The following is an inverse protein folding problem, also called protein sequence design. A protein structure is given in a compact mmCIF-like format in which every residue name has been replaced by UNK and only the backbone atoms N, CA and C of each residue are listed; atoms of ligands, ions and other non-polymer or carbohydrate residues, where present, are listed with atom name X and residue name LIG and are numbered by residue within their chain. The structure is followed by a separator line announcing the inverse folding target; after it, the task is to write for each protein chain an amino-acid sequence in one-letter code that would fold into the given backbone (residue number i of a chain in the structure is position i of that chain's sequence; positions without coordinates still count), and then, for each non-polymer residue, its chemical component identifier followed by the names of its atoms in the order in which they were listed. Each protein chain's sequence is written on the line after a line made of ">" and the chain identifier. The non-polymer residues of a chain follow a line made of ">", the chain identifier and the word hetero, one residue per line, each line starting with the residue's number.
data_IF_109174166603
#
_entry.id   IF_109174166603
#
_cell.length_a   1.000
_cell.length_b   1.000
_cell.length_c   1.000
_cell.angle_alpha   90.00
_cell.angle_beta   90.00
_cell.angle_gamma   90.00
#
_symmetry.space_group_name_H-M   'P 1'
#
loop_
_entity.id
_entity.type
_entity.pdbx_description
1 polymer ?
#
# COMPACT_ATOMS: atom_id res chain seq x y z
N UNK A 1 -25.04 -22.17 6.50
CA UNK A 1 -24.75 -21.12 5.87
C UNK A 1 -24.07 -20.49 6.42
N UNK A 2 -24.12 -20.00 7.55
CA UNK A 2 -23.52 -18.59 7.99
C UNK A 2 -21.88 -18.92 7.85
N UNK A 3 -21.47 -20.60 7.94
CA UNK A 3 -19.81 -21.04 8.07
C UNK A 3 -19.55 -21.20 7.02
N UNK A 4 -20.33 -21.26 5.59
CA UNK A 4 -19.81 -21.68 4.27
C UNK A 4 -19.67 -19.96 3.84
N UNK A 5 -20.59 -19.09 4.00
CA UNK A 5 -19.83 -17.90 4.11
C UNK A 5 -18.78 -16.85 4.45
N UNK A 6 -18.43 -17.35 5.71
CA UNK A 6 -17.27 -17.58 6.60
C UNK A 6 -15.89 -17.56 5.84
N UNK A 7 -15.69 -18.79 5.30
CA UNK A 7 -15.40 -19.75 4.54
C UNK A 7 -14.76 -18.74 3.22
N UNK A 8 -16.23 -18.69 2.76
CA UNK A 8 -15.51 -17.96 1.27
C UNK A 8 -15.39 -17.03 1.31
N UNK A 9 -15.36 -16.50 2.20
CA UNK A 9 -14.71 -15.00 2.68
C UNK A 9 -13.43 -15.07 2.93
N UNK A 10 -13.15 -15.90 3.84
CA UNK A 10 -11.66 -16.07 4.29
C UNK A 10 -10.69 -16.73 2.86
N UNK A 11 -11.08 -17.65 2.22
CA UNK A 11 -10.88 -17.72 0.86
C UNK A 11 -10.21 -16.82 -0.03
N UNK A 12 -10.97 -15.72 -0.27
CA UNK A 12 -10.87 -14.81 -1.20
C UNK A 12 -10.01 -13.91 -0.52
N UNK A 13 -10.19 -13.66 0.99
CA UNK A 13 -8.86 -12.65 1.42
C UNK A 13 -7.73 -13.72 0.77
N UNK A 14 -7.55 -14.81 1.26
CA UNK A 14 -5.94 -16.11 0.89
C UNK A 14 -5.60 -15.45 -0.91
N UNK A 15 -6.77 -15.22 -1.39
CA UNK A 15 -6.51 -15.39 -3.31
C UNK A 15 -6.09 -14.05 -3.56
N UNK A 16 -6.45 -13.09 -2.50
CA UNK A 16 -5.99 -11.75 -2.93
C UNK A 16 -5.01 -11.41 -2.66
N UNK A 17 -4.59 -11.73 -1.81
CA UNK A 17 -3.76 -12.00 -0.63
C UNK A 17 -1.94 -12.80 -1.55
N UNK A 18 -2.11 -13.43 -2.43
CA UNK A 18 -1.77 -14.48 -3.31
C UNK A 18 -0.47 -13.41 -4.18
N UNK A 19 -0.98 -12.47 -4.86
CA UNK A 19 -0.40 -11.34 -5.10
C UNK A 19 1.09 -10.52 -4.75
N UNK A 20 2.52 -10.78 -5.51
CA UNK A 20 3.45 -9.87 -5.24
C UNK A 20 3.02 -8.58 -5.11
N UNK A 21 3.24 -7.34 -3.96
CA UNK A 21 3.23 -6.05 -3.88
C UNK A 21 3.80 -5.26 -4.85
N UNK A 22 5.37 -5.46 -5.19
CA UNK A 22 6.15 -4.74 -6.11
C UNK A 22 5.72 -5.06 -7.78
N UNK A 23 4.84 -5.90 -8.34
CA UNK A 23 4.39 -6.36 -9.52
C UNK A 23 2.83 -5.73 -9.79
N UNK A 24 2.14 -5.53 -9.06
CA UNK A 24 0.65 -5.04 -9.01
C UNK A 24 0.60 -3.10 -9.39
N UNK A 25 0.29 -2.82 -10.56
CA UNK A 25 -0.16 -1.60 -10.96
C UNK A 25 -1.24 -0.88 -10.52
N UNK A 26 -1.48 -0.27 -9.45
CA UNK A 26 -2.31 0.18 -8.63
C UNK A 26 -2.90 1.53 -9.36
N UNK A 27 -4.23 1.39 -8.83
CA UNK A 27 -5.06 2.96 -9.30
C UNK A 27 -5.73 3.89 -7.98
N UNK A 28 -5.77 2.80 -7.14
CA UNK A 28 -5.90 3.22 -5.53
C UNK A 28 -5.11 2.69 -4.46
N UNK A 29 -5.45 2.93 -3.72
CA UNK A 29 -4.60 2.76 -2.29
C UNK A 29 -4.81 1.31 -2.08
N UNK A 30 -6.23 0.61 -1.65
CA UNK A 30 -6.99 -0.48 -1.59
C UNK A 30 -6.10 -1.22 -2.18
N UNK A 31 -5.55 -0.97 -3.57
CA UNK A 31 -5.05 -1.95 -5.10
C UNK A 31 -3.67 -2.79 -4.18
N UNK A 32 -3.17 -1.42 -3.38
CA UNK A 32 -1.69 -2.36 -2.68
C UNK A 32 -2.02 -2.59 -1.33
N UNK A 33 -2.64 -2.40 -0.46
CA UNK A 33 -2.86 -2.59 1.13
C UNK A 33 -3.52 -3.70 1.23
N UNK A 34 -4.24 -3.94 0.18
CA UNK A 34 -5.01 -5.56 0.39
C UNK A 34 -3.65 -6.56 0.38
N UNK A 35 -2.85 -6.49 -0.44
CA UNK A 35 -1.89 -7.10 -0.66
C UNK A 35 -1.04 -7.29 0.36
N UNK A 36 -0.16 -8.91 0.50
CA UNK A 36 0.42 -9.21 1.01
C UNK A 36 1.86 -8.66 1.00
N UNK A 37 2.82 -8.02 1.76
CA UNK A 37 4.01 -7.54 1.45
C UNK A 37 4.95 -8.85 0.90
N UNK A 38 6.03 -8.38 -0.08
CA UNK A 38 7.11 -9.12 -0.04
C UNK A 38 7.99 -9.90 0.43
N UNK A 39 8.27 -11.17 -0.03
CA UNK A 39 9.32 -11.99 1.06
C UNK A 39 10.70 -11.06 2.12
N UNK A 40 10.05 -11.12 3.45
CA UNK A 40 10.97 -10.55 3.95
C UNK A 40 10.40 -9.05 4.65
N UNK A 41 9.88 -8.97 4.03
CA UNK A 41 9.08 -7.27 4.05
C UNK A 41 7.56 -7.47 5.55
N UNK A 42 6.96 -6.34 5.62
CA UNK A 42 6.34 -6.18 6.76
C UNK A 42 4.93 -5.89 5.78
N UNK A 43 5.27 -4.72 5.21
CA UNK A 43 3.44 -4.56 4.92
C UNK A 43 3.42 -3.60 3.27
N UNK A 44 2.48 -4.17 2.56
CA UNK A 44 2.45 -3.36 0.95
C UNK A 44 1.79 -2.35 1.38
N UNK A 45 2.07 -0.81 0.80
CA UNK A 45 1.92 0.52 0.90
C UNK A 45 1.54 1.14 -0.74
N UNK A 46 0.87 1.92 -0.83
CA UNK A 46 0.63 2.81 -1.86
C UNK A 46 1.50 3.87 -2.07
N UNK A 47 2.20 4.09 -2.99
CA UNK A 47 3.14 5.53 -3.60
C UNK A 47 2.83 6.17 -4.78
N UNK A 48 2.39 7.51 -4.59
CA UNK A 48 2.53 8.27 -5.27
C UNK A 48 3.44 8.93 -6.05
N UNK A 49 4.44 9.63 -6.85
CA UNK A 49 5.40 10.45 -7.50
C UNK A 49 4.85 11.15 -8.33
N UNK A 50 4.80 12.21 -8.53
CA UNK A 50 5.05 13.59 -9.61
C UNK A 50 6.47 14.40 -9.28
N UNK A 51 7.34 14.89 -10.16
CA UNK A 51 8.58 15.15 -9.74
C UNK A 51 9.00 16.00 -10.75
N UNK A 52 9.42 16.32 -11.23
CA UNK A 52 10.64 16.66 -12.37
C UNK A 52 11.62 17.09 -12.12
N UNK A 53 12.43 15.92 -12.72
CA UNK A 53 14.04 15.66 -12.51
C UNK A 53 14.95 15.71 -13.88
N UNK A 54 15.74 16.28 -13.70
CA UNK A 54 16.51 16.48 -14.83
C UNK A 54 16.28 16.71 -16.56
N UNK A 55 14.60 17.97 -16.47
CA UNK A 55 13.99 17.99 -16.96
C UNK A 55 13.20 16.24 -17.61
N UNK A 56 12.82 15.53 -17.10
CA UNK A 56 12.06 14.57 -17.12
C UNK A 56 10.81 14.54 -15.96
N UNK A 57 9.44 14.68 -16.80
CA UNK A 57 8.36 14.38 -15.79
C UNK A 57 8.20 12.95 -14.97
N UNK A 58 8.16 12.90 -13.98
CA UNK A 58 7.92 11.84 -13.21
C UNK A 58 6.84 11.61 -13.09
N UNK A 59 5.56 10.94 -13.38
CA UNK A 59 4.32 10.82 -12.56
C UNK A 59 3.95 9.06 -12.77
N UNK A 60 3.93 8.69 -11.55
CA UNK A 60 3.72 7.53 -11.21
C UNK A 60 3.41 6.61 -9.79
N UNK A 61 2.15 5.98 -10.12
CA UNK A 61 1.59 4.90 -9.00
C UNK A 61 2.14 3.71 -8.49
N UNK A 62 2.60 3.45 -7.45
CA UNK A 62 2.93 1.93 -7.29
C UNK A 62 2.92 1.00 -5.89
N UNK A 63 2.41 0.14 -6.10
CA UNK A 63 2.56 -0.51 -4.60
C UNK A 63 4.04 -1.01 -4.22
N UNK A 64 4.39 -0.41 -3.33
CA UNK A 64 5.96 -0.52 -2.18
C UNK A 64 5.81 -1.42 -0.67
N UNK A 65 6.43 -2.74 -0.90
CA UNK A 65 6.86 -3.33 0.00
C UNK A 65 7.73 -2.32 1.58
N UNK A 66 7.26 -1.97 2.78
CA UNK A 66 8.02 -1.83 3.55
C UNK A 66 8.34 -2.84 4.45
N UNK A 67 9.16 -2.72 5.20
CA UNK A 67 10.08 -3.33 6.37
C UNK A 67 8.85 -2.41 7.65
N UNK A 68 9.35 -3.41 8.75
CA UNK A 68 8.57 -2.84 9.80
C UNK A 68 8.73 -1.40 10.43
N UNK A 69 10.09 -1.22 10.29
CA UNK A 69 10.78 -0.11 10.66
C UNK A 69 10.70 0.93 9.85
N UNK A 70 10.20 0.54 8.60
CA UNK A 70 10.31 1.69 7.40
C UNK A 70 8.39 2.03 7.47
N UNK A 71 7.52 0.90 7.95
CA UNK A 71 6.17 1.37 8.48
C UNK A 71 6.07 1.74 9.56
N UNK A 72 6.38 1.95 10.57
CA UNK A 72 6.27 2.66 11.36
C UNK A 72 6.58 4.26 11.38
N UNK A 73 7.63 4.76 10.64
CA UNK A 73 7.97 5.48 10.79
C UNK A 73 8.13 6.41 8.87
N UNK A 74 7.30 5.88 8.35
CA UNK A 74 6.67 6.17 7.00
C UNK A 74 6.69 7.82 6.50
N UNK A 75 6.20 8.56 7.70
CA UNK A 75 6.43 10.10 7.32
C UNK A 75 7.43 10.70 7.47
N UNK A 76 8.76 9.96 8.16
CA UNK A 76 9.82 10.24 8.14
C UNK A 76 10.34 9.57 6.85
N UNK A 77 10.26 8.77 6.03
CA UNK A 77 10.55 8.04 5.05
C UNK A 77 10.34 9.05 3.71
N UNK A 78 9.08 9.45 3.95
CA UNK A 78 8.18 10.25 2.74
C UNK A 78 9.25 11.61 2.85
N UNK A 79 9.36 12.04 4.11
CA UNK A 79 10.15 13.69 4.21
C UNK A 79 11.71 13.45 3.84
N UNK A 80 12.30 12.16 3.84
CA UNK A 80 13.84 12.44 3.80
C UNK A 80 13.72 12.17 2.00
N UNK A 81 12.59 11.57 1.60
CA UNK A 81 12.49 11.09 -0.02
C UNK A 81 12.79 12.60 -0.52
N UNK A 82 11.36 13.50 0.08
CA UNK A 82 11.27 14.65 -0.49
C UNK A 82 12.40 15.79 -0.92
N UNK A 83 13.02 15.45 0.79
CA UNK A 83 14.34 16.44 0.80
C UNK A 83 15.51 15.91 -0.19
N UNK A 84 16.01 14.65 -0.27
CA UNK A 84 16.44 14.11 -1.65
C UNK A 84 16.11 14.74 -3.07
N UNK A 85 15.03 14.64 -3.18
CA UNK A 85 14.66 14.84 -5.11
C UNK A 85 14.88 16.60 -4.79
N UNK A 86 15.18 17.59 -3.94
CA UNK A 86 15.04 18.82 -3.70
C UNK A 86 16.25 18.85 -3.82
N UNK A 87 17.34 17.89 -3.13
CA UNK A 87 18.80 18.19 -2.82
C UNK A 87 19.34 17.73 -4.43
N UNK A 88 18.03 17.15 -5.41
CA UNK A 88 19.17 16.68 -6.42
C UNK A 88 19.04 17.87 -7.76
N UNK A 89 18.37 18.79 -6.81
CA UNK A 89 17.95 19.70 -8.21
C UNK A 89 16.18 19.64 -8.80
N UNK A 90 15.77 18.73 -8.19
CA UNK A 90 14.07 18.26 -8.83
C UNK A 90 13.13 19.47 -8.17
N UNK A 91 12.17 19.38 -9.10
CA UNK A 91 10.99 19.86 -8.35
C UNK A 91 10.19 18.88 -8.47
N UNK A 92 9.96 19.00 -7.14
CA UNK A 92 8.66 18.50 -6.59
C UNK A 92 7.14 18.82 -6.78
N UNK A 93 6.14 17.80 -7.34
CA UNK A 93 4.81 18.41 -7.15
C UNK A 93 4.27 17.39 -6.08
N UNK A 94 4.70 15.96 -6.37
CA UNK A 94 3.72 15.17 -4.85
C UNK A 94 4.59 14.22 -4.77
N UNK A 95 4.69 13.75 -3.52
CA UNK A 95 5.15 12.25 -3.03
C UNK A 95 4.71 11.46 -1.64
N UNK A 96 4.04 10.70 -1.70
CA UNK A 96 3.35 10.22 -0.60
C UNK A 96 3.83 8.76 -0.47
N UNK A 97 3.37 7.90 0.68
CA UNK A 97 3.20 6.87 0.60
C UNK A 97 1.79 6.46 1.65
N UNK A 98 0.62 5.80 1.24
CA UNK A 98 -0.20 5.82 2.09
C UNK A 98 -0.15 3.84 2.11
N UNK A 99 -0.12 3.73 3.86
CA UNK A 99 -0.49 2.28 4.34
C UNK A 99 -1.54 2.30 4.85
N UNK A 100 -2.68 2.70 4.80
CA UNK A 100 -4.11 2.68 5.25
C UNK A 100 -4.62 1.85 4.44
N UNK A 101 -5.68 0.89 5.77
CA UNK A 101 -6.07 -0.62 5.57
C UNK A 101 -7.88 -0.11 5.56
N UNK A 102 -8.42 0.05 4.64
CA UNK A 102 -10.03 -0.10 5.20
C UNK A 102 -10.56 -1.25 4.84
N UNK A 103 -10.05 -2.25 4.30
CA UNK A 103 -9.69 -3.17 4.03
C UNK A 103 -10.10 -4.23 5.41
N UNK A 104 -9.08 -4.28 6.42
CA UNK A 104 -9.06 -4.84 7.73
C UNK A 104 -10.70 -4.21 8.04
N UNK A 105 -11.00 -3.06 8.31
CA UNK A 105 -12.36 -2.76 8.80
C UNK A 105 -13.50 -3.39 8.09
N UNK A 106 -13.45 -3.58 7.34
CA UNK A 106 -14.57 -4.04 6.52
C UNK A 106 -14.99 -5.52 6.70
N UNK A 107 -13.99 -6.40 7.21
CA UNK A 107 -13.59 -7.44 7.77
C UNK A 107 -14.31 -7.48 8.85
N UNK A 108 -13.64 -6.80 9.63
CA UNK A 108 -13.75 -6.53 11.22
C UNK A 108 -15.27 -6.34 11.19
N UNK A 109 -16.09 -5.64 10.40
CA UNK A 109 -17.25 -5.06 10.38
C UNK A 109 -18.39 -6.72 10.21
N UNK A 110 -18.05 -6.73 8.90
CA UNK A 110 -18.93 -8.25 8.17
C UNK A 110 -18.50 -9.54 9.72
N UNK A 111 -17.63 -9.36 10.24
CA UNK A 111 -17.07 -10.64 11.35
C UNK A 111 -18.36 -10.39 12.06
N UNK A 112 -18.53 -8.98 12.76
CA UNK A 112 -19.51 -8.72 13.75
C UNK A 112 -20.82 -9.19 13.26
N UNK A 113 -21.09 -8.35 12.22
CA UNK A 113 -22.53 -8.87 11.62
C UNK A 113 -22.80 -10.15 11.52
N UNK A 114 -21.77 -10.93 11.26
CA UNK A 114 -21.95 -12.91 11.39
C UNK A 114 -22.34 -12.98 12.82
N UNK A 115 -21.43 -12.88 13.83
CA UNK A 115 -21.32 -13.07 15.49
C UNK A 115 -23.10 -12.84 15.47
N UNK A 116 -23.54 -11.92 15.19
CA UNK A 116 -25.32 -11.10 15.81
C UNK A 116 -26.02 -11.97 15.10
#
# INVERSE_FOLDING_TARGET
>A
MKVIYALLIILLESLYKAQNCTKVKPNKVSDCTNLKADTGEFRCCYRVEKYIYMDNYIDGRSCTSLTKEEFDSVHLLVKSLKQFIDKMGGKLETYDIDCSSKYLYISLILLIIFLL
#
